data_IF_778661153419
#
_entry.id   IF_778661153419
#
_cell.length_a   1.000
_cell.length_b   1.000
_cell.length_c   1.000
_cell.angle_alpha   90.00
_cell.angle_beta   90.00
_cell.angle_gamma   90.00
#
_symmetry.space_group_name_H-M   'P 1'
#
loop_
_entity.id
_entity.type
_entity.pdbx_description
1 polymer ?
#
# COMPACT_ATOMS: atom_id res chain seq x y z
N UNK A 1 -8.08 17.03 -15.69
CA UNK A 1 -8.65 17.45 -15.06
C UNK A 1 -8.44 18.55 -14.22
N UNK A 2 -8.37 19.71 -13.95
CA UNK A 2 -8.26 20.35 -13.57
C UNK A 2 -9.21 21.15 -12.30
N UNK A 3 -9.11 20.60 -11.23
CA UNK A 3 -10.68 21.03 -10.30
C UNK A 3 -10.57 22.42 -9.99
N UNK A 4 -11.92 22.93 -10.15
CA UNK A 4 -12.02 24.26 -9.48
C UNK A 4 -12.02 24.74 -8.37
N UNK A 5 -11.48 25.89 -8.12
CA UNK A 5 -11.61 27.34 -7.17
C UNK A 5 -13.20 27.03 -6.72
N UNK A 6 -13.05 27.44 -4.89
CA UNK A 6 -13.83 27.89 -4.54
C UNK A 6 -14.87 28.83 -5.03
N UNK A 7 -16.16 28.29 -5.15
CA UNK A 7 -16.74 29.82 -5.89
C UNK A 7 -17.30 30.71 -4.68
N UNK A 8 -17.43 32.00 -5.28
CA UNK A 8 -17.80 33.25 -4.40
C UNK A 8 -19.41 33.01 -3.97
N UNK A 9 -19.24 33.03 -2.81
CA UNK A 9 -20.84 32.82 -1.91
C UNK A 9 -21.48 31.36 -1.44
N UNK A 10 -20.33 30.50 -2.04
CA UNK A 10 -20.33 28.87 -1.68
C UNK A 10 -21.09 28.56 -0.34
N UNK A 11 -21.96 28.07 -0.18
CA UNK A 11 -22.68 27.23 1.08
C UNK A 11 -21.34 26.19 1.96
N UNK A 12 -21.67 26.43 3.04
CA UNK A 12 -20.65 25.32 3.63
C UNK A 12 -19.97 24.04 2.98
N UNK A 13 -21.87 23.36 2.43
CA UNK A 13 -22.13 22.09 1.75
C UNK A 13 -21.11 22.10 0.52
N UNK A 14 -21.34 23.22 -0.08
CA UNK A 14 -20.80 23.44 -1.84
C UNK A 14 -19.15 23.69 -1.60
N UNK A 15 -18.52 24.02 -0.24
CA UNK A 15 -16.73 24.15 0.17
C UNK A 15 -16.54 23.07 0.11
N UNK A 16 -17.26 22.12 0.98
CA UNK A 16 -16.74 20.59 1.52
C UNK A 16 -16.77 19.69 -0.08
N UNK A 17 -17.58 19.54 -0.70
CA UNK A 17 -18.37 18.97 -1.96
C UNK A 17 -16.49 19.34 -3.12
N UNK A 18 -16.66 20.79 -2.86
CA UNK A 18 -15.32 21.26 -4.24
C UNK A 18 -13.85 21.04 -3.21
N UNK A 19 -13.74 20.74 -1.85
CA UNK A 19 -12.42 20.08 -1.40
C UNK A 19 -12.32 18.91 -1.68
N UNK A 20 -13.18 18.10 -1.52
CA UNK A 20 -13.34 16.66 -2.05
C UNK A 20 -12.58 16.37 -3.08
N UNK A 21 -13.47 17.41 -4.44
CA UNK A 21 -13.14 17.17 -6.16
C UNK A 21 -11.69 17.07 -6.29
N UNK A 22 -11.90 18.56 -5.28
CA UNK A 22 -10.06 19.32 -5.40
C UNK A 22 -9.13 17.93 -5.05
N UNK A 23 -9.53 17.09 -4.13
CA UNK A 23 -8.40 16.86 -3.60
C UNK A 23 -8.15 15.35 -4.87
N UNK A 24 -8.57 15.63 -5.71
CA UNK A 24 -8.33 15.02 -7.12
C UNK A 24 -7.01 15.15 -7.81
N UNK A 25 -6.44 16.68 -7.32
CA UNK A 25 -5.22 16.88 -7.96
C UNK A 25 -3.88 17.33 -6.64
N UNK A 26 -3.30 15.97 -6.62
CA UNK A 26 -1.82 16.22 -5.82
C UNK A 26 -0.79 17.58 -6.19
N UNK A 27 -1.08 18.15 -7.29
CA UNK A 27 -0.38 19.10 -7.83
C UNK A 27 0.11 19.94 -6.58
N UNK A 28 1.51 20.80 -6.92
CA UNK A 28 1.14 21.76 -5.43
C UNK A 28 0.97 21.47 -4.69
N UNK A 29 1.09 20.45 -3.82
CA UNK A 29 0.99 19.93 -2.54
C UNK A 29 -0.92 20.00 -2.08
N UNK A 30 -1.88 19.29 -3.07
CA UNK A 30 -2.80 19.91 -3.22
C UNK A 30 -3.47 21.44 -3.25
N UNK A 31 -2.77 22.27 -3.89
CA UNK A 31 -3.15 23.27 -3.93
C UNK A 31 -4.11 24.31 -4.37
N UNK A 32 -4.88 23.53 -5.40
CA UNK A 32 -6.53 23.94 -5.43
C UNK A 32 -7.27 23.22 -4.44
N UNK A 33 -7.21 22.42 -3.53
CA UNK A 33 -7.86 21.67 -2.57
C UNK A 33 -7.41 23.06 -1.18
N UNK A 34 -6.66 23.29 -1.08
CA UNK A 34 -6.15 24.33 -0.27
C UNK A 34 -6.72 25.58 -0.23
N UNK A 35 -7.20 26.29 -1.37
CA UNK A 35 -7.67 26.95 -1.29
C UNK A 35 -9.41 27.31 -0.70
N UNK A 36 -9.77 25.80 -0.61
CA UNK A 36 -10.87 25.60 0.45
C UNK A 36 -11.11 25.72 1.85
N UNK A 37 -9.56 25.76 2.77
CA UNK A 37 -9.17 25.83 3.50
C UNK A 37 -8.93 26.86 4.50
N UNK A 38 -9.70 27.04 5.53
CA UNK A 38 -9.82 28.51 6.44
C UNK A 38 -7.69 28.50 6.52
N UNK A 39 -7.04 29.99 6.59
CA UNK A 39 -6.37 30.32 6.76
C UNK A 39 -5.24 29.55 7.40
N UNK A 40 -5.60 29.43 9.00
CA UNK A 40 -4.67 28.55 9.90
C UNK A 40 -5.21 27.22 9.43
N UNK A 41 -5.62 26.73 9.27
CA UNK A 41 -5.78 24.94 8.73
C UNK A 41 -5.35 24.87 7.43
N UNK A 42 -5.26 25.50 6.13
CA UNK A 42 -4.35 25.33 5.60
C UNK A 42 -2.52 25.37 5.23
N UNK A 43 -2.06 26.06 6.48
CA UNK A 43 -0.79 25.35 6.90
C UNK A 43 -0.40 24.20 7.42
N UNK A 44 -1.61 23.62 7.78
CA UNK A 44 -1.22 22.51 9.11
C UNK A 44 -1.80 21.43 8.24
N UNK A 45 -2.93 21.24 7.37
CA UNK A 45 -3.32 20.08 6.91
C UNK A 45 -2.39 19.48 6.03
N UNK A 46 -1.84 17.98 6.83
CA UNK A 46 -1.60 17.06 5.97
C UNK A 46 -1.95 16.52 4.79
N UNK A 47 -2.39 16.59 3.76
CA UNK A 47 -2.86 15.88 2.19
C UNK A 47 -2.26 14.38 2.26
N UNK A 48 -0.85 14.38 2.63
CA UNK A 48 0.11 13.17 2.64
C UNK A 48 -0.19 12.22 3.76
N UNK A 49 -1.09 12.23 4.78
CA UNK A 49 -0.86 11.54 6.19
C UNK A 49 -1.66 10.31 5.88
N UNK A 50 -2.53 10.18 4.61
CA UNK A 50 -3.61 9.17 4.23
C UNK A 50 -4.37 9.58 3.13
N UNK A 51 -4.80 8.30 2.30
CA UNK A 51 -5.72 8.70 1.28
C UNK A 51 -6.28 7.02 1.69
N UNK A 52 -7.74 7.93 1.50
CA UNK A 52 -8.94 6.69 1.90
C UNK A 52 -9.70 6.39 0.48
N UNK A 53 -10.17 5.49 0.11
CA UNK A 53 -10.75 4.97 -1.27
C UNK A 53 -11.80 4.77 -1.22
N UNK A 54 -13.16 5.56 -1.82
CA UNK A 54 -14.23 4.87 -1.29
C UNK A 54 -15.00 4.59 -2.98
N UNK A 55 -16.43 4.48 -2.88
CA UNK A 55 -16.65 3.52 -4.14
C UNK A 55 -17.82 4.94 -4.68
N UNK A 56 -17.61 6.59 -4.22
CA UNK A 56 -18.41 7.47 -4.77
C UNK A 56 -19.30 7.80 -4.19
N UNK A 57 -20.38 6.96 -3.26
CA UNK A 57 -21.28 7.09 -2.74
C UNK A 57 -21.10 7.29 -0.93
N UNK A 58 -21.72 9.21 -1.14
CA UNK A 58 -21.45 9.80 -0.10
C UNK A 58 -22.55 10.49 0.55
N UNK A 59 -22.75 10.61 2.42
CA UNK A 59 -23.96 11.24 2.56
C UNK A 59 -23.06 12.30 3.72
N UNK A 60 -23.71 13.47 3.21
CA UNK A 60 -23.35 14.69 3.96
C UNK A 60 -24.52 15.41 4.90
N UNK A 61 -24.14 15.00 6.17
CA UNK A 61 -24.97 15.36 7.68
C UNK A 61 -24.46 16.37 7.97
N UNK A 62 -25.53 17.59 7.91
CA UNK A 62 -24.85 18.69 8.73
C UNK A 62 -25.70 18.27 10.38
N UNK A 63 -24.73 18.48 10.76
CA UNK A 63 -25.04 18.91 12.64
C UNK A 63 -25.42 19.83 13.20
N UNK A 64 -26.34 19.98 14.53
CA UNK A 64 -26.71 21.14 14.77
C UNK A 64 -25.87 22.28 15.13
N UNK A 65 -24.61 21.84 15.69
CA UNK A 65 -23.71 22.80 15.97
C UNK A 65 -22.93 23.62 14.29
N UNK A 66 -23.44 23.14 13.04
CA UNK A 66 -23.09 23.73 12.07
C UNK A 66 -21.35 22.87 11.33
N UNK A 67 -21.81 21.91 11.75
CA UNK A 67 -20.42 20.94 11.20
C UNK A 67 -20.85 20.04 10.00
N UNK A 68 -20.50 19.52 8.90
CA UNK A 68 -20.75 18.56 8.47
C UNK A 68 -19.83 17.59 8.47
N UNK A 69 -21.05 16.46 8.48
CA UNK A 69 -20.03 14.97 9.19
C UNK A 69 -20.52 13.96 7.25
N UNK A 70 -19.05 13.90 6.48
CA UNK A 70 -19.40 13.18 5.86
C UNK A 70 -19.17 11.47 5.83
N UNK A 71 -20.50 10.38 5.31
CA UNK A 71 -20.30 8.98 5.60
C UNK A 71 -19.93 8.48 4.43
N UNK A 72 -19.00 7.52 4.07
CA UNK A 72 -19.10 6.76 3.36
C UNK A 72 -18.32 5.56 3.68
N UNK A 73 -18.24 4.70 2.74
CA UNK A 73 -17.74 3.29 2.32
C UNK A 73 -16.54 3.18 2.10
N UNK A 74 -15.24 2.83 2.81
CA UNK A 74 -14.04 2.65 2.56
C UNK A 74 -13.72 1.47 1.83
N UNK A 75 -13.22 1.29 0.56
CA UNK A 75 -12.88 0.43 0.08
C UNK A 75 -11.32 -0.19 0.46
N UNK A 76 -10.52 0.86 0.41
CA UNK A 76 -9.34 0.72 0.54
C UNK A 76 -8.61 2.25 1.03
N UNK A 77 -7.29 1.62 2.32
CA UNK A 77 -6.57 3.14 2.25
C UNK A 77 -5.17 3.10 2.00
N UNK A 78 -4.91 4.02 1.89
CA UNK A 78 -3.06 3.96 1.64
C UNK A 78 -2.76 5.28 2.71
N UNK A 79 -1.58 4.66 3.49
CA UNK A 79 -0.86 5.14 4.91
C UNK A 79 0.22 6.34 4.45
N UNK A 80 0.84 6.96 5.11
CA UNK A 80 1.45 8.17 5.17
C UNK A 80 3.21 7.65 3.79
N UNK A 81 3.51 6.31 4.35
CA UNK A 81 4.48 5.50 3.64
C UNK A 81 3.70 5.00 2.08
N UNK A 82 2.59 4.88 1.97
CA UNK A 82 2.31 4.56 0.96
C UNK A 82 1.64 3.16 0.67
N UNK A 83 2.14 2.65 2.10
CA UNK A 83 1.25 1.02 2.19
C UNK A 83 -0.29 1.40 1.62
N UNK A 84 -0.72 0.43 0.69
CA UNK A 84 -1.79 0.37 0.63
C UNK A 84 -2.48 -1.08 0.85
N UNK A 85 -3.72 -1.15 2.02
CA UNK A 85 -4.64 -2.12 2.53
C UNK A 85 -5.87 -2.10 1.97
N UNK A 86 -6.32 -3.18 0.82
CA UNK A 86 -7.41 -2.88 0.76
C UNK A 86 -8.69 -3.64 1.62
N UNK A 87 -10.08 -3.62 1.52
CA UNK A 87 -10.44 -4.32 2.03
C UNK A 87 -11.55 -5.33 1.58
N UNK A 88 -11.78 -6.56 2.14
CA UNK A 88 -12.48 -7.84 1.64
C UNK A 88 -14.28 -6.81 1.55
N UNK A 89 -14.60 -6.21 2.68
CA UNK A 89 -16.09 -5.49 2.65
C UNK A 89 -15.69 -4.25 3.20
N UNK A 90 -16.14 -3.40 2.35
CA UNK A 90 -15.92 -2.01 2.75
C UNK A 90 -16.50 -1.89 4.36
N UNK A 91 -15.57 -0.58 4.68
CA UNK A 91 -15.72 -0.44 5.86
C UNK A 91 -16.55 1.23 6.02
N UNK A 92 -17.08 1.62 7.06
CA UNK A 92 -17.98 3.01 7.42
C UNK A 92 -16.70 3.36 8.06
N UNK A 93 -16.86 4.82 7.18
CA UNK A 93 -16.33 5.99 8.16
C UNK A 93 -16.79 7.23 7.84
N UNK A 94 -16.79 8.00 8.77
CA UNK A 94 -17.21 8.96 8.86
C UNK A 94 -16.40 9.90 8.95
N UNK A 95 -16.00 11.42 8.67
CA UNK A 95 -15.23 12.57 8.08
C UNK A 95 -15.94 13.66 8.54
N UNK A 96 -16.05 14.59 9.78
CA UNK A 96 -16.27 15.73 10.30
C UNK A 96 -15.21 16.93 10.09
N UNK A 97 -16.53 17.51 9.53
CA UNK A 97 -15.80 18.92 8.63
C UNK A 97 -16.24 20.17 9.77
N UNK A 98 -15.25 21.35 10.26
CA UNK A 98 -15.87 22.48 10.39
C UNK A 98 -15.97 23.21 9.61
N UNK A 99 -16.56 24.74 9.85
CA UNK A 99 -16.19 25.50 9.05
C UNK A 99 -16.82 27.28 9.88
N UNK A 100 -15.94 27.74 8.64
CA UNK A 100 -15.40 29.20 9.25
C UNK A 100 -15.89 30.72 7.99
N UNK A 101 -16.47 31.74 8.43
CA UNK A 101 -15.96 32.70 7.21
C UNK A 101 -14.62 33.30 7.57
N UNK A 102 -14.40 33.54 6.35
CA UNK A 102 -13.09 34.66 5.96
C UNK A 102 -13.77 35.20 5.01
N UNK A 103 -12.92 36.76 5.51
CA UNK A 103 -13.79 37.90 4.11
C UNK A 103 -15.02 37.95 3.52
N UNK A 104 -15.93 36.88 4.29
CA UNK A 104 -17.40 37.15 4.01
C UNK A 104 -17.68 35.32 3.24
N UNK A 105 -16.45 34.90 3.04
CA UNK A 105 -16.05 33.24 2.34
C UNK A 105 -16.19 32.54 3.12
N UNK A 106 -17.13 31.10 2.88
CA UNK A 106 -17.08 30.12 3.55
C UNK A 106 -15.55 29.22 3.33
N UNK A 107 -14.60 28.97 4.45
CA UNK A 107 -13.25 27.87 4.46
C UNK A 107 -13.98 26.98 5.49
N UNK A 108 -13.23 25.73 5.38
CA UNK A 108 -12.79 24.76 6.25
C UNK A 108 -12.05 25.01 7.24
N UNK A 109 -12.32 24.96 8.74
CA UNK A 109 -11.54 25.57 9.54
C UNK A 109 -11.20 24.25 10.34
N UNK A 110 -11.78 22.92 10.35
CA UNK A 110 -11.32 21.60 10.62
C UNK A 110 -11.90 20.87 9.61
N UNK A 111 -10.39 19.80 9.35
CA UNK A 111 -10.57 18.65 8.59
C UNK A 111 -9.94 17.42 9.27
N UNK A 112 -9.98 16.00 8.87
CA UNK A 112 -9.28 14.85 8.97
C UNK A 112 -8.37 15.32 8.15
N UNK A 113 -6.81 14.76 8.62
CA UNK A 113 -5.91 14.62 7.31
C UNK A 113 -5.70 13.41 6.37
N UNK A 114 -5.44 13.98 5.55
CA UNK A 114 -5.46 13.15 4.38
C UNK A 114 -6.41 13.61 3.60
N UNK A 115 -6.75 12.96 2.31
CA UNK A 115 -7.79 13.08 1.08
C UNK A 115 -8.48 11.63 1.20
N UNK A 116 -10.09 11.89 0.60
CA UNK A 116 -10.72 11.10 0.49
C UNK A 116 -11.16 10.87 -1.15
N UNK A 117 -10.49 10.09 -1.84
CA UNK A 117 -10.99 9.40 -3.47
C UNK A 117 -11.96 8.46 -3.91
N UNK A 118 -12.77 8.64 -4.95
CA UNK A 118 -13.29 8.00 -5.48
C UNK A 118 -12.33 6.78 -5.73
N UNK A 119 -12.66 5.42 -5.93
CA UNK A 119 -11.95 4.20 -6.44
C UNK A 119 -11.14 4.50 -8.24
N UNK A 120 -12.03 5.40 -9.17
CA UNK A 120 -11.98 5.38 -9.98
C UNK A 120 -11.31 6.33 -10.38
N UNK A 121 -10.97 7.43 -9.34
CA UNK A 121 -10.32 8.45 -9.96
C UNK A 121 -9.00 7.84 -8.54
N UNK A 122 -8.53 7.59 -8.18
CA UNK A 122 -7.39 6.80 -7.11
C UNK A 122 -6.74 5.96 -8.52
N UNK A 123 -7.09 4.99 -9.13
CA UNK A 123 -6.78 4.39 -10.48
C UNK A 123 -6.41 5.08 -11.25
N UNK A 124 -7.06 6.43 -11.65
CA UNK A 124 -5.96 7.38 -12.26
C UNK A 124 -4.92 8.24 -12.08
N UNK A 125 -4.53 8.42 -10.83
CA UNK A 125 -3.62 9.47 -10.25
C UNK A 125 -2.40 8.82 -8.79
N UNK A 126 -2.72 7.73 -8.55
CA UNK A 126 -1.89 7.04 -7.97
C UNK A 126 -1.21 5.39 -8.53
N UNK A 127 0.08 5.52 -8.90
CA UNK A 127 0.68 4.76 -9.17
C UNK A 127 1.37 3.64 -8.09
N UNK A 128 1.52 2.63 -9.03
CA UNK A 128 1.78 1.25 -8.11
C UNK A 128 3.48 1.70 -8.27
N UNK A 129 4.37 1.39 -7.60
CA UNK A 129 6.16 1.53 -7.55
C UNK A 129 6.79 0.31 -6.31
N UNK A 130 7.43 -0.22 -6.68
CA UNK A 130 7.87 -1.24 -6.10
C UNK A 130 9.39 -0.65 -5.29
N UNK A 131 9.68 -0.63 -3.86
CA UNK A 131 10.76 -0.20 -3.74
C UNK A 131 11.69 -1.24 -3.21
N UNK A 132 12.40 -1.28 -3.87
CA UNK A 132 13.82 -2.91 -3.37
C UNK A 132 14.49 -2.43 -1.87
N UNK A 133 14.30 -4.00 -1.58
CA UNK A 133 15.14 -3.64 0.18
C UNK A 133 16.06 -4.79 -0.55
N UNK A 134 17.43 -5.27 0.19
CA UNK A 134 17.88 -6.38 0.48
C UNK A 134 17.80 -7.55 1.07
N UNK A 135 17.85 -8.83 0.52
CA UNK A 135 17.90 -9.93 1.55
C UNK A 135 19.18 -10.05 2.53
N UNK A 136 18.79 -10.70 3.76
CA UNK A 136 19.96 -10.14 4.82
C UNK A 136 21.66 -10.69 4.54
N UNK A 137 21.86 -11.02 3.17
CA UNK A 137 23.21 -11.81 2.83
C UNK A 137 23.40 -10.87 1.70
N UNK A 138 22.74 -9.29 0.97
CA UNK A 138 23.11 -8.52 0.41
C UNK A 138 22.77 -9.14 -1.41
N UNK A 139 22.49 -10.26 -1.06
CA UNK A 139 22.42 -10.93 -2.57
C UNK A 139 21.29 -10.54 -3.82
N UNK A 140 20.12 -10.82 -3.18
CA UNK A 140 19.01 -10.57 -3.97
C UNK A 140 18.13 -9.21 -3.54
N UNK A 141 17.15 -8.56 -3.97
CA UNK A 141 16.57 -7.89 -3.91
C UNK A 141 15.06 -8.08 -3.85
N UNK A 142 14.46 -7.59 -2.94
CA UNK A 142 13.29 -8.10 -2.17
C UNK A 142 11.92 -6.64 -2.61
N UNK A 143 11.42 -6.67 -3.68
CA UNK A 143 10.10 -5.44 -3.65
C UNK A 143 9.01 -5.38 -2.43
N UNK A 144 8.94 -4.51 -1.83
CA UNK A 144 7.73 -3.65 -1.17
C UNK A 144 7.21 -2.78 -1.68
N UNK A 145 6.00 -2.93 -1.98
CA UNK A 145 4.79 -2.45 -3.54
C UNK A 145 4.17 -1.17 -2.23
N UNK A 146 4.62 0.15 -2.63
CA UNK A 146 4.10 1.07 -2.34
C UNK A 146 2.93 2.03 -3.49
N UNK A 147 1.87 2.98 -3.12
CA UNK A 147 1.42 3.80 -3.90
C UNK A 147 1.55 5.37 -3.61
N UNK A 148 1.97 5.76 -5.03
CA UNK A 148 2.23 7.02 -4.52
C UNK A 148 1.60 8.15 -6.02
N UNK A 149 0.95 9.30 -5.57
CA UNK A 149 0.56 10.24 -6.81
C UNK A 149 1.22 10.55 -7.81
N UNK A 150 1.02 10.16 -8.58
CA UNK A 150 1.91 9.92 -10.22
C UNK A 150 1.98 11.75 -10.57
N UNK A 151 3.15 11.85 -10.67
CA UNK A 151 3.46 13.19 -11.09
C UNK A 151 5.53 13.48 -10.70
N UNK A 152 5.72 14.47 -11.03
CA UNK A 152 6.93 14.97 -11.11
C UNK A 152 7.84 14.78 -9.47
N UNK A 153 7.01 14.92 -8.23
CA UNK A 153 7.53 14.82 -6.69
C UNK A 153 7.76 13.07 -6.67
N UNK A 154 6.92 12.22 -7.74
CA UNK A 154 6.98 10.73 -7.16
C UNK A 154 8.78 10.26 -7.19
N UNK A 155 9.58 10.35 -7.17
CA UNK A 155 10.89 9.97 -7.74
C UNK A 155 11.28 10.70 -6.12
N UNK A 156 11.17 11.95 -5.56
CA UNK A 156 11.09 12.13 -4.06
C UNK A 156 10.43 11.29 -3.01
N UNK A 157 9.01 10.83 -3.37
CA UNK A 157 8.16 10.27 -2.64
C UNK A 157 8.49 8.75 -2.39
N UNK A 158 9.25 8.28 -3.72
CA UNK A 158 10.29 6.96 -3.18
C UNK A 158 11.15 6.81 -2.54
N UNK A 159 12.18 7.74 -2.77
CA UNK A 159 13.32 7.69 -2.10
C UNK A 159 13.34 8.37 -0.31
N UNK A 160 12.44 9.13 0.05
CA UNK A 160 11.85 9.01 1.25
C UNK A 160 10.99 7.72 2.24
N UNK A 161 10.42 7.28 1.29
CA UNK A 161 9.96 6.31 1.67
C UNK A 161 11.25 4.76 1.87
N UNK A 162 11.86 4.78 0.60
CA UNK A 162 12.76 3.78 1.19
C UNK A 162 13.80 4.11 1.98
N UNK A 163 14.15 5.12 2.83
CA UNK A 163 15.03 5.69 3.41
C UNK A 163 14.33 5.43 5.22
N UNK A 164 12.82 5.63 4.86
CA UNK A 164 11.66 5.40 6.16
C UNK A 164 11.98 3.70 6.68
N UNK A 165 12.38 2.92 5.17
CA UNK A 165 12.22 1.52 5.32
C UNK A 165 11.49 0.58 5.34
N UNK A 166 11.47 -0.59 5.06
CA UNK A 166 10.21 -1.48 4.51
C UNK A 166 8.93 -1.24 5.43
N UNK A 167 8.05 -1.92 5.02
CA UNK A 167 6.62 -1.84 5.54
C UNK A 167 6.69 -2.26 6.89
N UNK A 168 5.88 -2.13 7.68
CA UNK A 168 5.86 -2.69 9.18
C UNK A 168 5.75 -4.08 8.91
N UNK A 169 5.31 -5.04 8.18
CA UNK A 169 5.04 -6.48 8.15
C UNK A 169 6.37 -6.72 7.58
N UNK A 170 7.03 -6.17 6.58
CA UNK A 170 8.26 -6.84 6.05
C UNK A 170 8.95 -6.86 6.82
N UNK A 171 9.22 -5.87 7.74
CA UNK A 171 10.19 -5.23 8.40
C UNK A 171 10.44 -6.17 9.37
N UNK A 172 8.97 -7.00 10.06
CA UNK A 172 9.06 -7.87 11.36
C UNK A 172 9.16 -9.47 10.98
N UNK A 173 9.18 -9.53 9.86
CA UNK A 173 9.59 -10.84 9.10
C UNK A 173 10.98 -10.99 8.93
N UNK A 174 12.18 -9.84 9.38
CA UNK A 174 13.23 -9.92 9.45
C UNK A 174 13.91 -10.62 8.13
N UNK A 175 12.68 -10.85 6.92
CA UNK A 175 13.44 -11.16 5.69
C UNK A 175 14.13 -10.11 4.58
N UNK A 176 14.45 -8.93 4.81
CA UNK A 176 15.39 -7.55 4.33
C UNK A 176 15.96 -6.79 5.46
N UNK A 177 16.70 -6.17 4.31
CA UNK A 177 17.58 -5.19 5.47
C UNK A 177 17.82 -4.27 3.95
N UNK A 178 17.99 -2.89 4.89
CA UNK A 178 18.54 -1.84 3.71
C UNK A 178 20.14 -1.29 3.46
N UNK A 179 20.47 -1.46 2.76
CA UNK A 179 22.20 -0.37 2.48
C UNK A 179 22.26 0.54 3.37
N UNK A 180 21.20 1.65 3.56
CA UNK A 180 21.33 2.74 4.04
C UNK A 180 21.74 3.14 5.36
N UNK A 181 22.53 3.81 6.08
CA UNK A 181 22.44 3.56 7.38
C UNK A 181 21.73 4.23 8.15
N UNK A 182 21.24 3.67 9.62
CA UNK A 182 20.22 4.24 9.89
C UNK A 182 20.15 6.11 10.24
N UNK A 183 19.27 6.80 10.18
CA UNK A 183 19.08 8.18 10.45
C UNK A 183 19.49 8.73 8.92
N UNK A 184 19.41 8.13 8.03
CA UNK A 184 19.60 8.61 6.37
C UNK A 184 18.58 9.13 5.82
N UNK A 185 18.62 10.62 5.62
CA UNK A 185 17.65 11.43 5.21
C UNK A 185 18.12 11.65 3.87
N UNK A 186 17.73 12.72 2.96
CA UNK A 186 18.02 13.73 1.85
C UNK A 186 17.72 14.79 2.49
N UNK A 187 19.22 15.40 1.85
CA UNK A 187 19.62 16.76 2.49
C UNK A 187 18.46 17.94 1.43
N UNK A 188 18.30 17.79 0.53
CA UNK A 188 17.27 18.76 -0.03
C UNK A 188 15.58 18.84 0.11
N UNK A 189 15.38 17.61 0.77
CA UNK A 189 14.43 16.61 0.84
C UNK A 189 13.44 16.51 -0.74
N UNK A 190 14.39 16.64 -1.22
CA UNK A 190 14.09 16.36 -2.71
C UNK A 190 14.78 15.26 -3.62
N UNK A 191 14.39 14.82 -4.78
CA UNK A 191 15.76 14.09 -5.76
C UNK A 191 15.24 14.42 -6.98
N UNK A 192 15.45 15.89 -7.52
CA UNK A 192 15.41 16.46 -8.83
C UNK A 192 16.29 15.91 -10.10
N UNK A 193 15.35 15.62 -11.33
CA UNK A 193 16.22 14.59 -12.59
C UNK A 193 16.35 16.11 -12.99
N UNK A 194 17.67 15.55 -13.88
CA UNK A 194 18.21 16.32 -15.30
C UNK A 194 18.64 15.66 -16.37
N UNK A 195 17.75 15.72 -17.25
CA UNK A 195 17.99 15.12 -18.61
C UNK A 195 16.88 13.62 -17.38
N UNK A 196 17.78 12.49 -18.35
CA UNK A 196 17.16 11.03 -17.07
C UNK A 196 18.46 10.59 -16.38
N UNK A 197 18.61 11.24 -15.44
CA UNK A 197 19.63 11.25 -14.35
C UNK A 197 18.96 11.89 -13.28
N UNK A 198 18.35 11.36 -12.26
CA UNK A 198 18.13 11.24 -10.86
C UNK A 198 18.99 11.26 -9.60
N UNK A 199 19.45 12.49 -9.08
CA UNK A 199 20.54 12.97 -8.10
C UNK A 199 19.72 12.52 -6.76
N UNK A 200 20.74 11.74 -5.89
CA UNK A 200 20.07 11.09 -4.76
C UNK A 200 21.42 11.95 -3.87
N UNK A 201 20.88 13.11 -3.17
CA UNK A 201 22.28 13.61 -2.29
C UNK A 201 21.22 13.06 -0.54
N UNK A 202 22.39 12.39 -0.20
CA UNK A 202 21.83 11.81 1.18
C UNK A 202 22.84 12.04 2.58
N UNK A 203 22.04 13.11 3.73
CA UNK A 203 22.47 12.92 5.00
C UNK A 203 24.25 12.35 5.15
N UNK A 204 25.03 12.91 5.79
CA UNK A 204 26.27 12.66 5.56
C UNK A 204 26.70 11.51 6.41
N UNK A 205 25.99 10.63 7.08
CA UNK A 205 25.97 9.16 7.80
C UNK A 205 26.47 8.14 6.72
N UNK A 206 26.39 8.22 5.91
CA UNK A 206 27.10 7.58 4.81
C UNK A 206 28.05 7.89 4.70
N UNK A 207 29.26 9.09 5.13
CA UNK A 207 30.20 9.48 4.17
C UNK A 207 31.39 8.32 4.81
N UNK A 208 31.12 7.60 6.09
CA UNK A 208 32.65 6.94 6.43
C UNK A 208 31.78 5.22 5.73
N UNK A 209 31.01 5.17 5.29
CA UNK A 209 30.62 4.03 4.36
C UNK A 209 31.13 3.21 3.23
N UNK A 210 31.65 1.94 3.17
CA UNK A 210 32.57 1.40 2.43
C UNK A 210 32.55 1.52 1.19
N UNK A 211 33.37 1.42 0.33
CA UNK A 211 33.19 1.14 -1.39
C UNK A 211 32.34 0.81 -1.79
N UNK A 212 32.04 -0.82 -1.22
CA UNK A 212 31.18 -1.76 -1.34
C UNK A 212 29.24 -0.89 -0.99
N UNK A 213 29.65 -0.97 0.27
CA UNK A 213 28.33 -0.40 0.86
C UNK A 213 27.58 0.76 -0.13
N UNK A 214 28.50 1.92 -0.24
CA UNK A 214 28.32 2.68 -1.46
C UNK A 214 27.33 2.62 -2.47
N UNK A 215 27.89 1.02 -3.15
CA UNK A 215 27.65 0.37 -4.45
C UNK A 215 26.33 -0.26 -4.44
N UNK A 216 26.19 -0.96 -2.40
CA UNK A 216 24.84 -1.48 -2.22
C UNK A 216 23.41 0.09 -2.43
N UNK A 217 23.92 0.74 -1.69
CA UNK A 217 22.97 1.77 -1.25
C UNK A 217 22.45 2.36 -3.26
N UNK A 218 23.67 2.83 -4.03
CA UNK A 218 23.63 3.24 -5.42
C UNK A 218 22.55 2.13 -6.08
N UNK A 219 22.48 0.56 -5.82
CA UNK A 219 21.96 -0.28 -5.99
C UNK A 219 20.58 -0.83 -5.64
N UNK A 220 20.27 -0.25 -4.53
CA UNK A 220 18.99 -0.31 -3.74
C UNK A 220 18.32 1.07 -4.23
N UNK A 221 18.73 2.17 -4.69
CA UNK A 221 18.23 3.29 -4.54
C UNK A 221 17.84 3.39 -6.64
N UNK A 222 18.75 2.94 -7.34
CA UNK A 222 18.36 2.58 -8.92
C UNK A 222 17.69 1.67 -9.06
N UNK A 223 17.58 0.16 -7.93
CA UNK A 223 15.90 -0.50 -8.51
C UNK A 223 15.00 0.37 -8.11
N UNK A 224 14.90 1.02 -6.67
CA UNK A 224 13.80 1.65 -6.72
C UNK A 224 12.81 2.59 -7.30
N UNK A 225 13.58 3.21 -7.96
CA UNK A 225 13.38 4.47 -9.38
C UNK A 225 13.44 3.95 -10.27
N UNK A 226 13.99 2.60 -10.92
CA UNK A 226 13.58 2.06 -12.20
C UNK A 226 12.04 1.79 -12.68
N UNK A 227 11.21 1.70 -11.63
CA UNK A 227 10.25 1.97 -11.97
C UNK A 227 9.44 3.21 -12.72
N UNK A 228 9.94 4.41 -12.80
CA UNK A 228 9.96 5.37 -13.63
C UNK A 228 10.59 5.94 -14.34
N UNK A 229 10.06 5.33 -15.72
CA UNK A 229 10.37 5.81 -17.34
C UNK A 229 11.54 6.57 -17.48
N UNK A 230 11.20 7.42 -17.15
CA UNK A 230 12.08 8.79 -17.26
C UNK A 230 13.90 8.73 -16.70
N UNK A 231 13.75 7.94 -15.55
CA UNK A 231 14.82 7.76 -15.22
C UNK A 231 15.73 6.51 -15.56
N UNK A 232 17.36 6.72 -16.08
CA UNK A 232 17.94 5.80 -16.50
C UNK A 232 19.30 5.77 -15.37
N UNK A 233 19.88 6.97 -14.91
CA UNK A 233 20.50 6.44 -14.21
C UNK A 233 20.67 7.39 -12.81
N UNK A 234 21.26 6.67 -11.41
CA UNK A 234 20.93 7.37 -10.24
C UNK A 234 22.74 7.74 -9.96
N UNK A 235 22.33 9.30 -9.81
CA UNK A 235 23.58 9.70 -8.99
C UNK A 235 23.45 9.95 -7.57
N UNK A 236 24.50 9.53 -7.17
CA UNK A 236 24.79 9.43 -5.45
C UNK A 236 25.45 10.38 -4.75
N UNK A 237 25.02 11.53 -4.02
CA UNK A 237 26.19 12.58 -3.24
C UNK A 237 25.51 12.26 -1.73
N UNK A 238 27.14 12.04 -0.82
CA UNK A 238 26.65 12.49 0.75
C UNK A 238 26.56 13.76 0.78
N UNK A 239 26.09 14.37 1.46
CA UNK A 239 26.22 16.07 2.11
C UNK A 239 27.13 16.71 1.16
N UNK A 240 26.10 16.98 -0.26
CA UNK A 240 26.29 17.29 -1.67
C UNK A 240 28.27 17.12 -1.79
N UNK A 241 28.59 16.13 -1.53
CA UNK A 241 29.61 15.39 -2.45
C UNK A 241 29.63 14.07 -3.08
N UNK A 242 29.63 14.43 -4.97
CA UNK A 242 29.35 13.47 -5.36
C UNK A 242 30.20 12.21 -5.07
N UNK A 243 29.53 10.87 -4.93
CA UNK A 243 30.23 9.62 -4.73
C UNK A 243 31.04 8.69 -6.00
N UNK A 244 31.90 8.86 -6.16
CA UNK A 244 32.82 8.17 -7.27
C UNK A 244 32.43 6.54 -7.40
N UNK A 245 31.32 5.94 -7.85
CA UNK A 245 31.12 4.82 -7.62
C UNK A 245 31.35 4.27 -9.16
N UNK A 246 32.48 3.52 -9.66
CA UNK A 246 32.95 3.41 -10.38
C UNK A 246 32.12 1.74 -11.07
N UNK A 247 31.40 2.20 -11.95
CA UNK A 247 30.37 1.69 -12.79
C UNK A 247 30.62 0.01 -12.88
N UNK A 248 30.24 -1.54 -12.40
CA UNK A 248 29.50 -2.11 -12.62
C UNK A 248 28.04 -1.79 -12.99
N UNK A 249 27.66 -0.97 -13.89
CA UNK A 249 25.90 0.00 -13.83
C UNK A 249 25.74 -0.76 -14.48
N UNK A 250 26.07 -1.73 -15.37
CA UNK A 250 25.06 -2.54 -16.94
C UNK A 250 23.79 -3.04 -15.45
N UNK A 251 23.87 -2.95 -14.24
CA UNK A 251 22.80 -3.44 -13.42
C UNK A 251 21.03 -2.62 -13.64
N UNK A 252 21.48 -1.33 -13.91
CA UNK A 252 20.58 -0.74 -13.92
C UNK A 252 19.38 -1.02 -14.92
N UNK A 253 20.14 -1.15 -16.14
CA UNK A 253 19.69 -2.15 -17.36
C UNK A 253 19.08 -3.12 -17.25
N UNK A 254 19.10 -3.74 -16.49
CA UNK A 254 18.40 -5.22 -16.11
C UNK A 254 16.75 -4.39 -15.47
N UNK A 255 16.26 -4.79 -16.08
CA UNK A 255 14.54 -4.25 -15.45
C UNK A 255 14.42 -5.07 -14.37
N UNK A 256 14.36 -4.04 -13.04
CA UNK A 256 13.90 -4.83 -11.88
C UNK A 256 12.06 -5.19 -12.26
N UNK A 257 12.11 -6.67 -12.10
CA UNK A 257 10.64 -6.55 -12.39
C UNK A 257 9.40 -6.24 -11.43
N UNK A 258 8.58 -5.29 -11.82
CA UNK A 258 7.18 -4.96 -11.23
C UNK A 258 6.51 -5.37 -10.71
N UNK A 259 5.91 -5.88 -9.87
CA UNK A 259 5.06 -6.65 -9.16
C UNK A 259 3.95 -5.86 -8.81
N UNK A 260 2.53 -6.33 -9.46
CA UNK A 260 1.10 -5.76 -9.27
C UNK A 260 0.54 -6.43 -7.87
N UNK A 261 0.37 -5.75 -7.13
CA UNK A 261 0.02 -6.26 -6.01
C UNK A 261 -1.88 -5.94 -5.42
N UNK A 262 -2.63 -5.80 -6.60
CA UNK A 262 -4.43 -5.79 -6.13
C UNK A 262 -4.81 -6.88 -6.29
N UNK A 263 -5.84 -6.88 -5.01
CA UNK A 263 -6.68 -8.27 -5.15
C UNK A 263 -7.73 -8.68 -6.55
N UNK A 264 -7.58 -9.95 -6.17
CA UNK A 264 -8.47 -10.12 -7.35
C UNK A 264 -7.54 -10.96 -9.05
N UNK A 265 -6.72 -10.11 -8.84
CA UNK A 265 -5.66 -10.59 -9.95
C UNK A 265 -4.29 -11.39 -9.13
N UNK A 266 -4.07 -12.83 -10.51
CA UNK A 266 -2.88 -13.46 -9.58
C UNK A 266 -2.00 -12.43 -10.00
N UNK A 267 -0.95 -11.82 -9.04
CA UNK A 267 0.35 -10.85 -8.99
C UNK A 267 1.20 -11.49 -10.64
N UNK A 268 0.47 -10.65 -11.79
CA UNK A 268 1.52 -10.82 -12.64
C UNK A 268 3.19 -10.38 -12.95
N UNK A 269 4.12 -10.61 -12.67
CA UNK A 269 5.53 -10.30 -13.65
C UNK A 269 5.74 -10.07 -14.57
N UNK A 270 5.94 -8.85 -15.06
CA UNK A 270 6.13 -8.53 -16.60
C UNK A 270 7.52 -9.10 -16.71
N UNK A 271 7.21 -9.94 -17.08
CA UNK A 271 8.96 -11.36 -17.73
C UNK A 271 9.22 -10.48 -19.08
N UNK A 272 9.07 -9.77 -19.90
CA UNK A 272 9.81 -9.20 -20.34
C UNK A 272 11.22 -8.67 -20.45
N UNK A 273 11.63 -8.35 -19.35
CA UNK A 273 12.83 -8.04 -18.66
C UNK A 273 13.52 -8.81 -17.92
N UNK A 274 13.13 -10.32 -17.46
CA UNK A 274 13.68 -11.64 -17.14
C UNK A 274 15.04 -11.86 -17.98
N UNK A 275 16.32 -12.33 -17.28
CA UNK A 275 17.47 -13.70 -18.18
C UNK A 275 16.28 -15.35 -18.42
N UNK A 276 16.38 -15.66 -19.07
CA UNK A 276 15.59 -16.76 -20.02
C UNK A 276 16.43 -17.95 -18.85
N UNK A 277 15.09 -18.57 -18.26
CA UNK A 277 15.56 -19.64 -17.25
C UNK A 277 15.57 -19.17 -15.66
N UNK A 278 15.23 -17.94 -14.77
CA UNK A 278 14.68 -17.55 -13.55
C UNK A 278 13.10 -17.41 -13.54
N UNK A 279 12.94 -17.80 -12.65
CA UNK A 279 11.61 -18.33 -12.10
C UNK A 279 11.24 -16.80 -10.98
N UNK A 280 10.11 -16.32 -10.82
CA UNK A 280 9.74 -15.59 -9.78
C UNK A 280 9.06 -16.14 -8.95
N UNK A 281 8.98 -15.78 -7.70
CA UNK A 281 7.93 -16.36 -6.77
C UNK A 281 7.59 -15.04 -5.93
N UNK A 282 6.10 -15.10 -5.94
CA UNK A 282 5.27 -14.28 -5.02
C UNK A 282 4.37 -14.83 -4.18
N UNK A 283 4.79 -14.48 -3.00
CA UNK A 283 3.97 -14.71 -1.52
C UNK A 283 2.87 -13.43 -1.44
N UNK A 284 1.91 -13.85 -1.12
CA UNK A 284 0.92 -13.59 -1.15
C UNK A 284 -0.28 -13.80 0.10
N UNK A 285 -0.63 -12.50 1.22
CA UNK A 285 -1.07 -12.52 2.66
C UNK A 285 -2.62 -13.26 2.27
N UNK A 286 -3.16 -13.47 3.07
CA UNK A 286 -4.42 -14.21 2.99
C UNK A 286 -4.75 -14.53 4.52
N UNK A 287 -5.33 -13.16 4.68
CA UNK A 287 -5.92 -12.88 6.24
C UNK A 287 -5.07 -12.66 7.76
N UNK A 288 -5.11 -13.01 8.74
CA UNK A 288 -4.28 -12.66 9.81
C UNK A 288 -3.03 -13.61 10.32
N UNK A 289 -3.37 -15.12 9.70
CA UNK A 289 -2.22 -15.72 9.55
C UNK A 289 -1.82 -16.56 8.58
N UNK A 290 -2.37 -15.94 7.47
CA UNK A 290 -2.29 -17.13 5.96
C UNK A 290 -1.66 -16.99 4.67
N UNK A 291 -0.33 -17.42 4.42
CA UNK A 291 0.23 -16.88 3.61
C UNK A 291 -0.02 -18.03 2.46
N UNK A 292 -0.39 -17.36 0.75
CA UNK A 292 -0.07 -18.55 -0.08
C UNK A 292 1.04 -18.18 -0.89
N UNK A 293 2.03 -18.75 -1.51
CA UNK A 293 3.00 -18.60 -2.49
C UNK A 293 2.63 -18.91 -3.76
N UNK A 294 2.29 -17.85 -4.99
CA UNK A 294 2.21 -18.17 -6.34
C UNK A 294 3.53 -18.45 -7.12
N UNK A 295 3.65 -19.20 -7.64
CA UNK A 295 4.92 -19.44 -8.67
C UNK A 295 4.46 -19.55 -9.78
N UNK A 296 4.98 -18.54 -10.26
CA UNK A 296 4.84 -17.96 -12.11
C UNK A 296 6.36 -18.18 -12.90
N UNK A 297 6.09 -19.60 -13.76
CA UNK A 297 6.87 -19.99 -14.85
C UNK A 297 8.40 -20.13 -14.82
N UNK A 298 8.80 -21.03 -15.89
CA UNK A 298 10.18 -21.81 -15.38
C UNK A 298 9.94 -23.57 -15.10
N UNK A 299 10.90 -24.31 -15.96
CA UNK A 299 10.66 -25.50 -14.68
C UNK A 299 9.92 -25.54 -13.41
N UNK A 300 9.16 -25.37 -13.00
CA UNK A 300 8.90 -24.89 -11.60
C UNK A 300 8.65 -26.77 -11.25
N UNK A 301 9.88 -26.83 -10.74
CA UNK A 301 9.56 -27.65 -9.14
C UNK A 301 8.89 -27.91 -8.43
N UNK A 302 7.16 -28.45 -8.66
CA UNK A 302 6.32 -28.40 -7.84
C UNK A 302 6.69 -28.83 -6.56
N UNK A 303 7.64 -29.23 -6.06
CA UNK A 303 7.83 -29.00 -4.26
C UNK A 303 8.05 -27.01 -3.96
N UNK A 304 8.74 -26.28 -4.85
CA UNK A 304 8.37 -24.99 -3.89
C UNK A 304 7.03 -24.87 -4.09
N UNK A 305 5.72 -24.62 -4.22
CA UNK A 305 4.55 -24.27 -3.91
C UNK A 305 3.76 -25.21 -2.53
N UNK A 306 4.64 -26.54 -2.58
CA UNK A 306 4.43 -27.47 -1.63
C UNK A 306 4.82 -27.01 -0.28
N UNK A 307 6.07 -26.37 -0.36
CA UNK A 307 7.07 -26.06 0.83
C UNK A 307 6.78 -25.24 1.67
N UNK A 308 5.48 -24.18 1.49
CA UNK A 308 5.21 -23.35 2.45
C UNK A 308 3.85 -23.22 2.78
N UNK A 309 3.03 -24.53 2.60
CA UNK A 309 1.89 -25.22 3.39
C UNK A 309 2.08 -25.02 4.76
N UNK A 310 3.50 -25.22 5.09
CA UNK A 310 2.94 -25.47 7.08
C UNK A 310 4.06 -24.65 7.89
N UNK A 311 5.02 -23.84 6.80
CA UNK A 311 6.10 -23.21 7.40
C UNK A 311 5.70 -21.59 7.96
N UNK A 312 6.39 -20.82 8.77
CA UNK A 312 6.23 -19.30 8.89
C UNK A 312 6.68 -18.70 7.77
N UNK A 313 6.51 -17.22 7.37
CA UNK A 313 6.42 -17.00 6.57
C UNK A 313 8.25 -16.34 6.37
N UNK A 314 8.92 -16.48 7.18
CA UNK A 314 10.21 -16.12 7.16
C UNK A 314 11.12 -18.05 7.18
N UNK A 315 10.63 -18.22 7.42
CA UNK A 315 11.12 -19.77 6.85
C UNK A 315 10.98 -20.28 5.23
N UNK A 316 9.87 -19.64 5.20
CA UNK A 316 9.28 -19.89 3.20
C UNK A 316 10.42 -18.80 2.45
N UNK A 317 10.40 -17.91 2.69
CA UNK A 317 11.21 -16.34 2.20
C UNK A 317 12.95 -17.22 2.06
N UNK A 318 13.14 -17.40 3.03
CA UNK A 318 14.85 -17.33 3.60
C UNK A 318 15.11 -19.22 2.91
N UNK A 319 14.05 -19.70 2.46
CA UNK A 319 14.87 -21.16 1.58
C UNK A 319 14.17 -21.09 0.54
N UNK A 320 13.43 -20.20 -0.22
CA UNK A 320 13.25 -19.55 -1.18
C UNK A 320 14.62 -18.87 -2.05
N UNK A 321 14.96 -18.30 -1.25
CA UNK A 321 15.88 -17.22 -1.22
C UNK A 321 17.50 -17.97 -1.36
N UNK A 322 16.99 -19.41 -0.99
CA UNK A 322 18.68 -19.85 -0.93
C UNK A 322 18.77 -20.43 -1.85
N UNK A 323 17.89 -21.04 -2.61
CA UNK A 323 17.65 -21.62 -3.88
C UNK A 323 17.97 -20.55 -5.14
N UNK A 324 19.43 -20.83 -5.73
CA UNK A 324 20.12 -19.99 -6.49
C UNK A 324 19.42 -19.78 -8.11
N UNK A 325 18.40 -20.37 -8.27
CA UNK A 325 17.99 -20.29 -9.37
C UNK A 325 16.47 -19.15 -9.62
N UNK A 326 16.05 -18.76 -8.58
CA UNK A 326 14.70 -18.62 -8.54
C UNK A 326 14.45 -16.34 -7.89
N UNK A 327 14.48 -15.67 -8.10
CA UNK A 327 14.41 -14.17 -7.66
C UNK A 327 12.98 -14.20 -6.98
N UNK A 328 13.13 -13.66 -5.75
CA UNK A 328 12.19 -14.11 -4.73
C UNK A 328 11.43 -12.06 -4.50
N UNK A 329 9.99 -12.08 -5.02
CA UNK A 329 8.97 -11.24 -4.88
C UNK A 329 8.00 -11.34 -3.95
N UNK A 330 7.63 -10.50 -2.91
CA UNK A 330 6.99 -10.45 -1.70
C UNK A 330 5.55 -9.45 -1.66
N UNK A 331 4.77 -9.88 -2.11
CA UNK A 331 3.39 -8.74 -1.88
C UNK A 331 1.84 -9.15 -1.76
N UNK A 332 2.01 -8.66 -0.46
CA UNK A 332 0.78 -8.74 0.53
C UNK A 332 -0.01 -7.19 0.80
N UNK A 333 -1.65 -7.92 0.27
CA UNK A 333 -2.83 -7.10 0.68
C UNK A 333 -3.31 -7.71 1.81
N UNK A 334 -4.45 -6.94 1.87
CA UNK A 334 -5.43 -7.13 3.03
C UNK A 334 -6.15 -8.45 3.44
N UNK A 335 -6.36 -8.72 4.55
CA UNK A 335 -6.91 -9.89 5.48
C UNK A 335 -8.62 -10.52 4.99
N UNK A 336 -8.58 -11.33 4.48
CA UNK A 336 -9.74 -12.38 4.66
C UNK A 336 -10.09 -13.23 5.46
N UNK A 337 -11.20 -13.24 5.96
CA UNK A 337 -12.09 -13.84 6.89
C UNK A 337 -12.18 -15.01 6.03
N UNK A 338 -11.60 -16.20 6.20
CA UNK A 338 -12.55 -17.56 5.42
C UNK A 338 -13.56 -18.57 6.73
N UNK A 339 -14.71 -17.99 6.61
CA UNK A 339 -15.95 -18.76 6.75
C UNK A 339 -15.81 -20.65 6.66
N UNK A 340 -15.16 -21.18 7.81
CA UNK A 340 -15.11 -22.66 7.47
C UNK A 340 -16.78 -23.37 6.96
N UNK A 341 -16.62 -23.69 5.81
CA UNK A 341 -18.09 -24.03 5.27
C UNK A 341 -17.90 -25.65 5.72
N UNK A 342 -18.12 -26.10 7.17
CA UNK A 342 -18.27 -27.67 6.89
C UNK A 342 -19.32 -28.31 6.59
N UNK A 343 -18.33 -29.05 5.38
CA UNK A 343 -18.87 -30.08 4.38
C UNK A 343 -19.60 -31.58 5.14
N UNK A 344 -20.89 -31.68 4.56
CA UNK A 344 -21.53 -33.07 4.54
C UNK A 344 -21.32 -33.44 3.83
N UNK A 345 -20.35 -35.08 3.94
CA UNK A 345 -20.21 -36.24 3.34
C UNK A 345 -21.10 -36.66 2.51
N UNK A 346 -21.17 -36.91 1.08
CA UNK A 346 -21.84 -37.13 0.24
C UNK A 346 -21.53 -38.65 0.27
N UNK A 347 -22.93 -39.30 0.17
CA UNK A 347 -22.81 -41.09 0.49
C UNK A 347 -23.07 -41.34 -0.87
N UNK A 348 -21.72 -42.23 -1.42
CA UNK A 348 -22.41 -43.71 -3.10
C UNK A 348 -23.91 -43.47 -2.93
N UNK A 349 -24.62 -43.44 -4.45
CA UNK A 349 -25.44 -43.61 -4.68
C UNK A 349 -25.28 -45.20 -5.24
N UNK A 350 -26.33 -46.34 -4.68
CA UNK A 350 -26.03 -47.48 -5.39
C UNK A 350 -27.67 -47.80 -5.18
N UNK A 351 -28.07 -47.68 -6.19
CA UNK A 351 -29.13 -48.81 -6.92
C UNK A 351 -30.74 -48.57 -6.15
N UNK A 352 -31.49 -48.35 -6.54
CA UNK A 352 -33.11 -49.59 -6.32
C UNK A 352 -34.32 -48.58 -5.56
N UNK A 353 -34.97 -48.25 -6.59
CA UNK A 353 -36.57 -48.73 -6.77
C UNK A 353 -37.44 -48.64 -5.21
N UNK A 354 -38.12 -48.15 -5.35
CA UNK A 354 -39.66 -48.11 -4.84
C UNK A 354 -39.98 -47.33 -3.62
N UNK A 355 -41.30 -46.38 -3.86
CA UNK A 355 -42.51 -46.85 -2.60
C UNK A 355 -42.78 -45.48 -1.79
N UNK A 356 -43.86 -44.92 -2.00
CA UNK A 356 -45.28 -44.56 -1.63
C UNK A 356 -45.27 -43.23 -0.42
N UNK A 357 -45.99 -42.24 -0.35
CA UNK A 357 -46.87 -41.96 0.43
C UNK A 357 -46.32 -40.64 1.47
N UNK A 358 -46.81 -39.11 1.66
CA UNK A 358 -47.89 -38.46 2.18
C UNK A 358 -47.33 -38.16 3.84
N UNK A 359 -47.65 -37.10 4.07
CA UNK A 359 -48.38 -36.31 5.02
C UNK A 359 -47.32 -36.32 6.55
N UNK A 360 -47.78 -35.10 7.02
CA UNK A 360 -47.98 -35.54 8.51
C UNK A 360 -47.34 -33.64 9.17
N UNK A 361 -47.73 -32.81 10.15
CA UNK A 361 -48.31 -32.04 10.23
C UNK A 361 -47.16 -32.32 12.06
N UNK A 362 -46.80 -31.38 12.34
CA UNK A 362 -46.14 -31.61 13.57
C UNK A 362 -45.21 -30.07 14.25
N UNK A 363 -46.20 -29.49 14.95
CA UNK A 363 -45.83 -28.14 16.44
C UNK A 363 -44.92 -28.44 16.83
N UNK A 364 -43.78 -27.21 17.73
CA UNK A 364 -43.98 -27.21 18.83
C UNK A 364 -42.89 -26.16 19.27
N UNK A 365 -42.90 -24.67 20.02
CA UNK A 365 -42.37 -24.07 20.37
C UNK A 365 -41.43 -24.76 22.47
N UNK A 366 -40.36 -24.16 22.46
CA UNK A 366 -39.67 -23.95 23.98
C UNK A 366 -38.05 -23.19 24.00
N UNK A 367 -38.76 -21.63 24.83
CA UNK A 367 -37.65 -21.72 24.89
C UNK A 367 -36.63 -22.52 26.30
N UNK A 368 -35.69 -21.85 25.97
CA UNK A 368 -34.52 -21.36 26.97
C UNK A 368 -33.66 -20.78 27.58
N UNK A 369 -34.62 -20.42 28.71
CA UNK A 369 -33.17 -18.71 29.71
C UNK A 369 -32.30 -19.88 29.88
N UNK A 370 -30.76 -18.51 29.72
CA UNK A 370 -29.78 -18.61 30.75
C UNK A 370 -29.60 -17.88 31.62
N UNK A 371 -29.44 -17.64 32.84
CA UNK A 371 -29.15 -17.12 33.78
C UNK A 371 -27.67 -16.87 34.11
N UNK A 372 -27.01 -16.02 34.55
CA UNK A 372 -25.55 -15.63 35.06
C UNK A 372 -25.44 -16.01 36.46
N UNK A 373 -24.68 -16.76 37.22
CA UNK A 373 -24.55 -16.63 38.78
C UNK A 373 -23.26 -15.34 38.86
N UNK A 374 -23.02 -14.33 39.63
CA UNK A 374 -22.24 -12.88 39.97
C UNK A 374 -21.58 -14.51 41.55
N UNK A 375 -20.71 -14.58 41.93
CA UNK A 375 -20.22 -14.86 43.58
C UNK A 375 -19.82 -13.43 43.57
N UNK A 376 -20.04 -13.24 45.13
CA UNK A 376 -19.38 -12.34 45.96
C UNK A 376 -19.09 -12.39 47.12
N UNK A 377 -17.56 -12.51 47.63
CA UNK A 377 -17.16 -11.45 49.02
C UNK A 377 -16.24 -10.64 48.80
N UNK A 378 -16.00 -10.26 49.44
CA UNK A 378 -15.72 -9.67 51.11
C UNK A 378 -16.13 -8.38 50.93
N UNK A 379 -17.12 -7.12 52.11
CA UNK A 379 -17.21 -7.77 53.46
C UNK A 379 -18.42 -6.65 54.08
#
# INVERSE_FOLDING_TARGET
FLPASPELGASPEQILRGFIDAASSPQNDYAVAREFLSMALNVDWKPNARVIVDGGSRDYVVTADGTITLVTQSQAVVDERGDYSERDIPERVSLTYSFVQENGEWRIASAPEGVLLERYTFDQIFGQHALYFFDPTFSLLVPDVRYFPSRASTPTRIMKALLAGPSPWLASSGAVVTAFPPDTQLVAETVPITGTSASVDITGNALNSTLEQKRLMLRQAAASLSSLSSIFTVQLSIAGVPQDISAQSEDVQKGYPQVDARHGRAPTFDKSHLPRGRGGVVVRRTGDFGVRAVGIGGVVDFAVVGLCVAESFVQCVQRVAQRREAQVAVLLGAPTKHRAHQGVPEASDGGGEVGHRQAGVGERITHATSSRPTCGQEE
#
